data_IF_242373873467
#
_entry.id   IF_242373873467
#
_cell.length_a   1.000
_cell.length_b   1.000
_cell.length_c   1.000
_cell.angle_alpha   90.00
_cell.angle_beta   90.00
_cell.angle_gamma   90.00
#
_symmetry.space_group_name_H-M   'P 1'
#
loop_
_entity.id
_entity.type
_entity.pdbx_description
1 polymer ?
#
# COMPACT_ATOMS: atom_id res chain seq x y z
N UNK A 1 -4.15 15.71 -46.61
CA UNK A 1 -4.63 15.61 -45.35
C UNK A 1 -5.63 14.82 -44.84
N UNK A 2 -6.56 14.42 -45.81
CA UNK A 2 -7.67 13.68 -45.11
C UNK A 2 -6.83 12.28 -44.78
N UNK A 3 -5.86 11.60 -45.60
CA UNK A 3 -5.00 10.27 -45.48
C UNK A 3 -4.25 10.10 -44.33
N UNK A 4 -3.49 11.25 -43.73
CA UNK A 4 -2.83 11.27 -42.71
C UNK A 4 -3.92 10.64 -41.27
N UNK A 5 -4.75 11.82 -41.10
CA UNK A 5 -5.33 11.90 -40.10
C UNK A 5 -5.95 10.22 -39.57
N UNK A 6 -6.64 9.77 -41.02
CA UNK A 6 -7.12 7.82 -41.03
C UNK A 6 -5.91 7.58 -40.83
N UNK A 7 -4.58 7.04 -41.15
CA UNK A 7 -3.22 6.27 -40.58
C UNK A 7 -3.02 6.68 -38.67
N UNK A 8 -3.16 7.94 -38.34
CA UNK A 8 -2.82 8.59 -37.37
C UNK A 8 -4.22 7.89 -36.18
N UNK A 9 -5.63 8.19 -36.69
CA UNK A 9 -6.06 7.35 -35.76
C UNK A 9 -6.08 5.74 -35.65
N UNK A 10 -6.01 4.82 -36.61
CA UNK A 10 -5.45 3.52 -36.74
C UNK A 10 -4.36 3.54 -36.01
N UNK A 11 -3.33 3.84 -35.46
CA UNK A 11 -1.64 3.97 -34.82
C UNK A 11 -2.38 4.05 -33.24
N UNK A 12 -3.34 5.05 -33.06
CA UNK A 12 -3.99 5.31 -31.42
C UNK A 12 -4.61 4.72 -31.17
N UNK A 13 -5.61 3.91 -31.97
CA UNK A 13 -6.15 2.75 -31.33
C UNK A 13 -5.85 1.59 -31.39
N UNK A 14 -5.12 1.30 -32.13
CA UNK A 14 -3.79 -0.22 -31.93
C UNK A 14 -2.77 -0.22 -30.26
N UNK A 15 -2.42 0.86 -30.07
CA UNK A 15 -1.80 1.60 -29.14
C UNK A 15 -2.84 1.57 -28.01
N UNK A 16 -3.82 1.88 -27.67
CA UNK A 16 -4.77 2.04 -26.64
C UNK A 16 -5.06 0.72 -26.60
N UNK A 17 -5.49 0.09 -27.78
CA UNK A 17 -5.87 -1.58 -27.05
C UNK A 17 -5.30 -2.56 -26.74
N UNK A 18 -3.75 -2.25 -27.16
CA UNK A 18 -2.68 -3.00 -26.54
C UNK A 18 -2.27 -2.61 -25.31
N UNK A 19 -2.21 -1.71 -24.76
CA UNK A 19 -2.39 -1.24 -23.02
C UNK A 19 -3.40 -1.58 -22.69
N UNK A 20 -4.33 -1.45 -23.11
CA UNK A 20 -5.90 -1.51 -22.17
C UNK A 20 -5.88 -3.13 -21.88
N UNK A 21 -5.75 -3.86 -22.62
CA UNK A 21 -5.53 -5.62 -23.18
C UNK A 21 -4.99 -6.26 -21.99
N UNK A 22 -3.64 -5.42 -21.82
CA UNK A 22 -2.62 -6.08 -20.59
C UNK A 22 -3.42 -5.92 -19.12
N UNK A 23 -3.63 -4.42 -18.83
CA UNK A 23 -4.30 -4.13 -17.88
C UNK A 23 -5.40 -4.69 -17.64
N UNK A 24 -6.36 -4.63 -18.34
CA UNK A 24 -7.63 -6.11 -18.78
C UNK A 24 -7.86 -7.57 -18.18
N UNK A 25 -6.32 -8.16 -18.52
CA UNK A 25 -5.98 -8.77 -18.62
C UNK A 25 -6.03 -9.40 -17.20
N UNK A 26 -5.18 -8.44 -16.47
CA UNK A 26 -4.56 -8.77 -15.49
C UNK A 26 -5.86 -8.36 -14.06
N UNK A 27 -6.45 -7.89 -14.39
CA UNK A 27 -8.44 -7.97 -13.99
C UNK A 27 -8.63 -9.16 -13.98
N UNK A 28 -8.75 -9.76 -14.88
CA UNK A 28 -9.95 -10.98 -15.62
C UNK A 28 -8.78 -11.98 -14.45
N UNK A 29 -7.51 -12.07 -14.64
CA UNK A 29 -6.40 -12.78 -13.93
C UNK A 29 -6.09 -12.90 -12.87
N UNK A 30 -7.02 -12.24 -11.62
CA UNK A 30 -6.54 -12.07 -10.44
C UNK A 30 -7.07 -12.77 -9.33
N UNK A 31 -7.50 -14.25 -9.88
CA UNK A 31 -7.00 -15.32 -9.12
C UNK A 31 -6.02 -16.28 -9.08
N UNK A 32 -5.03 -15.64 -10.36
CA UNK A 32 -3.32 -16.25 -10.79
C UNK A 32 -2.57 -15.90 -9.89
N UNK A 33 -2.23 -16.44 -8.57
CA UNK A 33 -0.97 -15.81 -8.06
C UNK A 33 0.38 -15.17 -9.57
N UNK A 34 1.41 -13.90 -8.94
CA UNK A 34 2.00 -14.15 -9.59
C UNK A 34 3.42 -14.91 -9.08
N UNK A 35 4.34 -15.73 -9.91
CA UNK A 35 4.72 -14.59 -11.00
C UNK A 35 3.64 -15.37 -12.75
N UNK A 36 2.81 -16.10 -12.23
CA UNK A 36 1.73 -16.97 -13.55
C UNK A 36 1.11 -15.80 -14.52
N UNK A 37 0.45 -15.46 -13.19
CA UNK A 37 -0.49 -14.24 -13.92
C UNK A 37 0.52 -13.18 -15.13
N UNK A 38 1.57 -12.35 -14.31
CA UNK A 38 2.18 -11.78 -15.71
C UNK A 38 2.52 -12.53 -16.88
N UNK A 39 3.32 -13.24 -16.75
CA UNK A 39 3.30 -14.41 -17.96
C UNK A 39 2.04 -14.66 -18.42
N UNK A 40 1.22 -14.73 -18.44
CA UNK A 40 0.23 -14.81 -19.12
C UNK A 40 -0.52 -13.48 -19.31
N UNK A 41 -0.57 -12.43 -18.58
CA UNK A 41 -0.68 -10.98 -19.39
C UNK A 41 0.15 -10.36 -20.40
N UNK A 42 1.35 -10.73 -20.13
CA UNK A 42 2.53 -10.57 -21.36
C UNK A 42 2.11 -11.39 -22.79
N UNK A 43 2.08 -13.09 -22.43
CA UNK A 43 0.98 -13.85 -23.51
C UNK A 43 0.59 -13.66 -24.15
N UNK A 44 -0.49 -12.77 -23.31
CA UNK A 44 -2.20 -12.18 -24.22
C UNK A 44 -1.68 -10.79 -24.96
N UNK A 45 -0.60 -9.82 -24.45
CA UNK A 45 -0.78 -8.57 -24.89
C UNK A 45 0.52 -9.09 -26.26
N UNK A 46 1.31 -9.90 -26.34
CA UNK A 46 1.85 -10.01 -27.29
C UNK A 46 1.41 -10.94 -28.51
N UNK A 47 0.40 -12.04 -28.18
CA UNK A 47 -0.99 -12.23 -29.20
C UNK A 47 -1.28 -11.37 -29.77
N UNK A 48 -1.90 -10.72 -29.14
CA UNK A 48 -2.72 -9.86 -29.46
C UNK A 48 -2.34 -8.65 -30.38
N UNK A 49 -0.35 -8.59 -30.21
CA UNK A 49 0.33 -7.42 -30.61
C UNK A 49 0.58 -8.06 -32.05
N UNK A 50 0.89 -9.41 -31.86
CA UNK A 50 1.44 -9.96 -33.52
C UNK A 50 -0.18 -10.18 -34.24
N UNK A 51 -1.54 -10.96 -33.59
CA UNK A 51 -2.73 -10.56 -34.48
C UNK A 51 -2.70 -9.11 -35.06
N UNK A 52 -2.92 -7.93 -34.45
CA UNK A 52 -3.16 -6.76 -34.95
C UNK A 52 -1.82 -6.18 -35.99
N UNK A 53 -0.72 -6.40 -36.32
CA UNK A 53 0.23 -6.63 -36.73
C UNK A 53 0.01 -7.21 -38.36
N UNK A 54 -0.44 -8.35 -37.99
CA UNK A 54 -0.52 -9.43 -39.15
C UNK A 54 -2.66 -9.39 -39.95
N UNK A 55 -3.25 -8.21 -39.37
CA UNK A 55 -4.53 -7.99 -39.80
C UNK A 55 -4.04 -6.56 -40.36
N UNK A 56 -3.38 -5.80 -40.23
CA UNK A 56 -2.94 -4.83 -40.56
C UNK A 56 -2.55 -4.47 -41.75
N UNK A 57 -1.56 -5.86 -41.72
CA UNK A 57 -0.47 -6.27 -42.89
C UNK A 57 0.43 -5.21 -43.51
N UNK A 58 -0.06 -3.53 -43.59
CA UNK A 58 0.98 -2.49 -44.10
C UNK A 58 2.24 -1.35 -43.76
N UNK A 59 2.81 -2.60 -42.42
CA UNK A 59 3.28 -1.75 -41.57
C UNK A 59 4.32 -2.31 -42.15
N UNK A 60 5.84 -1.33 -41.83
CA UNK A 60 7.46 -1.66 -42.20
C UNK A 60 7.76 -2.28 -40.78
N UNK A 61 8.75 -3.47 -40.99
CA UNK A 61 9.48 -4.03 -39.92
C UNK A 61 9.79 -2.41 -38.90
N UNK A 62 10.25 -1.56 -39.28
CA UNK A 62 10.82 -0.03 -38.39
C UNK A 62 9.63 0.54 -37.80
N UNK A 63 8.26 0.52 -38.55
CA UNK A 63 7.00 0.83 -38.28
C UNK A 63 6.62 -0.07 -36.94
N UNK A 64 7.06 -0.97 -36.83
CA UNK A 64 5.95 -2.05 -35.79
C UNK A 64 7.01 -2.34 -34.56
N UNK A 65 8.58 -2.41 -35.34
CA UNK A 65 9.50 -1.93 -33.67
C UNK A 65 9.30 -1.21 -32.86
N UNK A 66 9.20 0.32 -33.69
CA UNK A 66 8.68 1.63 -32.91
C UNK A 66 7.66 1.67 -32.15
N UNK A 67 6.16 1.29 -33.01
CA UNK A 67 4.91 0.78 -31.90
C UNK A 67 5.21 -0.17 -30.66
N UNK A 68 6.18 -1.15 -31.18
CA UNK A 68 6.07 -2.15 -29.86
C UNK A 68 7.08 -1.51 -28.70
N UNK A 69 8.02 -0.73 -28.84
CA UNK A 69 8.76 0.02 -27.96
C UNK A 69 8.05 0.73 -27.11
N UNK A 70 7.40 1.54 -27.62
CA UNK A 70 6.37 2.81 -27.27
C UNK A 70 5.80 2.62 -26.74
N UNK A 71 4.58 1.32 -26.93
CA UNK A 71 3.67 0.72 -26.23
C UNK A 71 4.37 0.12 -24.93
N UNK A 72 5.20 -0.76 -25.21
CA UNK A 72 5.72 -1.56 -23.84
C UNK A 72 6.63 -0.67 -22.92
N UNK A 73 7.06 0.64 -23.30
CA UNK A 73 7.91 1.38 -22.46
C UNK A 73 6.24 2.33 -22.02
N UNK A 74 5.13 2.54 -22.25
CA UNK A 74 4.18 3.18 -21.66
C UNK A 74 3.80 1.81 -21.14
N UNK A 75 4.11 0.46 -20.96
CA UNK A 75 3.36 0.14 -20.09
C UNK A 75 4.30 -0.44 -18.99
N UNK A 76 5.60 -0.29 -18.97
CA UNK A 76 6.49 -0.16 -18.00
C UNK A 76 6.58 0.63 -17.16
N UNK A 77 6.17 1.95 -17.40
CA UNK A 77 5.93 3.23 -16.77
C UNK A 77 4.93 3.04 -16.07
N UNK A 78 3.61 2.77 -16.20
CA UNK A 78 2.54 3.06 -16.30
C UNK A 78 2.78 0.97 -14.68
N UNK A 79 3.04 0.23 -15.09
CA UNK A 79 3.54 -0.64 -14.13
C UNK A 79 4.16 -0.33 -12.98
N UNK A 80 5.11 0.57 -12.91
CA UNK A 80 6.36 1.20 -12.22
C UNK A 80 5.32 2.29 -11.22
N UNK A 81 4.51 2.77 -12.15
CA UNK A 81 3.65 3.88 -11.00
C UNK A 81 2.87 3.27 -10.21
N UNK A 82 2.31 2.38 -10.70
CA UNK A 82 1.41 0.77 -9.52
C UNK A 82 2.04 0.14 -8.31
N UNK A 83 3.40 0.04 -9.01
CA UNK A 83 4.25 -0.98 -8.03
C UNK A 83 4.63 0.30 -6.76
N UNK A 84 5.18 1.71 -7.12
CA UNK A 84 5.51 2.44 -6.41
C UNK A 84 4.05 2.88 -5.22
N UNK A 85 3.01 2.91 -5.97
CA UNK A 85 1.88 3.63 -5.61
C UNK A 85 1.46 2.24 -4.70
N UNK A 86 1.54 1.03 -4.78
CA UNK A 86 1.56 0.18 -3.97
C UNK A 86 2.63 -0.12 -2.95
N UNK A 87 3.76 0.14 -3.40
CA UNK A 87 4.47 0.22 -2.10
C UNK A 87 4.85 1.68 -0.91
N UNK A 88 4.06 2.75 -1.72
CA UNK A 88 3.32 3.95 -0.58
C UNK A 88 1.94 3.71 -0.03
N UNK A 89 1.41 3.16 -0.43
CA UNK A 89 0.13 2.45 0.07
C UNK A 89 0.48 1.40 1.26
N UNK A 90 1.29 0.42 1.23
CA UNK A 90 1.85 -0.93 2.01
C UNK A 90 2.66 0.40 3.35
N UNK A 91 3.91 1.13 2.66
CA UNK A 91 4.08 1.74 4.00
C UNK A 91 3.41 2.67 4.40
N UNK A 92 2.08 3.11 4.30
CA UNK A 92 1.40 3.72 4.64
C UNK A 92 -0.21 3.05 5.07
N UNK A 93 -0.05 1.46 5.26
CA UNK A 93 -1.51 1.38 5.78
C UNK A 93 -1.20 0.59 7.28
N UNK A 94 0.01 0.89 7.77
CA UNK A 94 0.28 0.73 9.29
C UNK A 94 -0.82 1.22 9.98
N UNK A 95 -1.37 0.10 10.80
CA UNK A 95 -2.14 0.51 11.92
C UNK A 95 -1.54 0.61 12.93
N UNK A 96 -1.62 1.49 13.80
CA UNK A 96 -1.22 1.96 14.64
C UNK A 96 -2.06 1.47 16.56
N UNK A 97 -1.71 0.41 16.80
CA UNK A 97 -2.85 0.07 17.94
C UNK A 97 -2.03 0.66 19.11
N UNK A 98 -2.68 0.29 20.50
CA UNK A 98 -2.56 0.66 21.69
C UNK A 98 -3.58 0.08 22.27
N UNK A 99 -2.99 -0.58 23.72
CA UNK A 99 -3.43 -1.05 25.10
C UNK A 99 -3.13 -0.95 26.01
N UNK A 100 -3.60 -1.08 26.93
CA UNK A 100 -3.21 -0.92 28.13
C UNK A 100 -4.00 -2.51 29.23
N UNK A 101 -2.99 -2.80 29.75
CA UNK A 101 -3.53 -4.33 30.48
C UNK A 101 -3.22 -3.54 32.22
N UNK A 102 -4.43 -3.85 33.10
CA UNK A 102 -4.28 -3.56 34.60
C UNK A 102 -3.60 -4.54 35.04
N UNK A 103 -2.34 -4.16 36.11
CA UNK A 103 -1.32 -5.39 36.49
C UNK A 103 -2.35 -5.41 38.38
N UNK A 104 -2.64 -7.01 38.52
CA UNK A 104 -3.49 -7.34 39.72
C UNK A 104 -2.08 -7.26 41.03
N UNK A 105 -0.81 -7.18 40.54
CA UNK A 105 0.43 -6.79 41.53
C UNK A 105 1.18 -5.98 41.08
N UNK A 106 1.96 -5.41 42.46
CA UNK A 106 2.83 -4.55 42.09
C UNK A 106 4.28 -5.25 41.75
N UNK A 107 4.50 -4.26 40.57
CA UNK A 107 5.29 -4.64 39.24
C UNK A 107 6.99 -3.98 39.76
N UNK A 108 8.21 -5.06 39.51
CA UNK A 108 9.43 -4.60 40.29
C UNK A 108 9.76 -3.20 39.36
N UNK A 109 9.55 -2.90 38.30
CA UNK A 109 9.56 -2.06 37.40
C UNK A 109 8.36 -0.59 37.08
N UNK A 110 8.35 0.26 37.45
CA UNK A 110 7.13 0.71 36.81
C UNK A 110 7.64 2.85 36.86
N UNK A 111 7.06 3.41 35.98
CA UNK A 111 7.07 4.95 36.31
C UNK A 111 5.93 5.80 36.91
N UNK A 112 6.02 6.49 37.98
CA UNK A 112 4.79 6.90 38.32
C UNK A 112 4.43 8.28 37.56
N UNK A 113 3.33 8.20 36.96
CA UNK A 113 2.23 9.07 36.01
C UNK A 113 1.17 9.79 37.20
N UNK A 114 1.34 10.74 36.63
CA UNK A 114 0.05 11.76 37.53
C UNK A 114 -1.06 11.94 36.68
N UNK A 115 -2.15 11.90 36.75
CA UNK A 115 -3.53 12.24 36.18
C UNK A 115 -3.27 13.26 35.30
N UNK A 116 -2.82 14.59 35.51
CA UNK A 116 -2.12 15.39 34.81
C UNK A 116 -0.98 15.12 33.66
N UNK A 117 -0.15 14.51 33.73
CA UNK A 117 0.60 13.97 32.36
C UNK A 117 -0.42 13.42 31.85
N UNK A 118 -1.19 12.75 32.19
CA UNK A 118 -2.49 11.67 31.09
C UNK A 118 -3.37 11.98 30.52
N UNK A 119 -3.37 13.37 31.11
CA UNK A 119 -4.68 14.93 30.41
C UNK A 119 -4.29 15.02 29.08
N UNK A 120 -2.45 15.11 28.68
CA UNK A 120 -1.84 15.53 27.45
C UNK A 120 -2.02 14.62 26.88
N UNK A 121 -2.44 13.20 26.65
CA UNK A 121 -2.32 12.06 26.02
C UNK A 121 -3.71 11.50 25.83
N UNK A 122 -4.89 11.72 24.79
CA UNK A 122 -5.97 11.15 25.19
C UNK A 122 -5.82 9.37 24.47
N UNK A 123 -4.93 9.07 23.89
CA UNK A 123 -4.71 7.98 23.51
C UNK A 123 -4.55 7.07 24.34
N UNK A 124 -3.16 7.55 25.33
CA UNK A 124 -3.18 6.58 26.80
C UNK A 124 -4.30 6.66 27.68
N UNK A 125 -4.98 8.10 27.62
CA UNK A 125 -5.90 8.07 28.67
C UNK A 125 -7.03 7.62 28.23
N UNK A 126 -7.44 7.10 27.02
CA UNK A 126 -8.67 6.10 27.00
C UNK A 126 -8.25 4.56 26.90
N UNK A 127 -6.97 4.27 26.73
CA UNK A 127 -6.37 2.97 26.69
C UNK A 127 -6.09 2.70 28.63
N UNK A 128 -6.23 3.58 29.26
CA UNK A 128 -5.89 3.30 30.60
C UNK A 128 -7.67 2.54 31.34
N UNK A 129 -8.39 3.84 30.69
CA UNK A 129 -10.31 3.38 30.93
C UNK A 129 -10.77 2.23 30.35
N UNK A 130 -10.23 1.87 28.98
CA UNK A 130 -10.50 0.77 28.33
C UNK A 130 -9.47 -0.53 28.70
N UNK A 131 -9.11 -0.70 29.69
CA UNK A 131 -7.82 -1.29 30.31
C UNK A 131 -8.10 -3.07 29.79
N UNK A 132 -7.62 -4.18 29.03
CA UNK A 132 -7.69 -4.86 28.54
C UNK A 132 -8.37 -5.20 26.90
N UNK A 133 -8.22 -3.88 26.45
CA UNK A 133 -9.43 -3.75 24.92
C UNK A 133 -8.06 -3.08 24.30
N UNK A 134 -7.66 -3.35 23.37
CA UNK A 134 -6.80 -2.73 21.94
C UNK A 134 -7.40 -2.15 21.09
N UNK A 135 -7.03 -0.89 20.98
CA UNK A 135 -7.73 -0.18 19.51
C UNK A 135 -6.70 0.53 18.38
N UNK A 136 -6.91 0.82 17.12
CA UNK A 136 -6.34 1.63 16.51
C UNK A 136 -6.47 3.04 16.73
N UNK A 137 -5.38 3.51 15.99
CA UNK A 137 -5.27 5.29 16.80
C UNK A 137 -4.34 5.89 15.57
N UNK A 138 -3.98 7.21 15.65
CA UNK A 138 -3.93 7.77 14.48
C UNK A 138 -2.06 7.89 15.16
N UNK A 139 -1.21 7.74 13.71
CA UNK A 139 0.15 7.75 13.78
C UNK A 139 1.23 8.21 14.90
N UNK A 140 0.76 9.74 14.58
CA UNK A 140 0.83 11.08 15.63
C UNK A 140 0.63 10.51 17.29
N UNK A 141 -0.22 10.49 17.39
CA UNK A 141 -0.68 10.09 18.50
C UNK A 141 -0.06 8.78 19.43
N UNK A 142 0.28 7.34 18.38
CA UNK A 142 0.90 6.74 18.90
C UNK A 142 2.26 6.79 19.54
N UNK A 143 2.86 7.82 18.33
CA UNK A 143 4.32 8.54 18.70
C UNK A 143 4.31 9.28 19.69
N UNK A 144 3.52 10.35 20.01
CA UNK A 144 3.48 10.98 21.51
C UNK A 144 3.28 9.50 22.97
N UNK A 145 2.74 8.96 22.34
CA UNK A 145 2.59 8.05 23.26
C UNK A 145 4.04 6.78 23.73
N UNK A 146 4.25 6.24 22.61
CA UNK A 146 5.41 6.12 22.66
C UNK A 146 7.12 6.61 23.39
N UNK A 147 7.04 8.41 22.80
CA UNK A 147 7.91 9.00 23.07
C UNK A 147 7.71 9.62 24.37
N UNK A 148 6.78 9.31 24.99
CA UNK A 148 6.46 9.81 26.63
C UNK A 148 6.55 8.21 27.85
N UNK A 149 6.43 7.50 27.07
CA UNK A 149 6.77 5.96 27.76
C UNK A 149 8.32 5.58 27.50
N UNK A 150 9.32 6.39 26.63
CA UNK A 150 10.26 6.33 26.23
C UNK A 150 11.04 7.09 27.58
N UNK A 151 10.38 8.36 26.88
CA UNK A 151 11.04 9.04 28.41
C UNK A 151 10.90 8.76 29.91
N UNK A 152 9.80 8.12 29.96
CA UNK A 152 9.47 7.48 31.70
C UNK A 152 10.16 6.20 31.83
N UNK A 153 11.22 5.88 30.10
CA UNK A 153 12.16 4.30 30.64
C UNK A 153 11.10 3.36 30.92
N UNK A 154 9.63 3.68 31.14
CA UNK A 154 8.91 2.03 31.16
C UNK A 154 7.86 2.29 30.50
N UNK A 155 7.50 0.67 29.99
CA UNK A 155 5.95 0.56 29.36
C UNK A 155 4.82 0.07 30.52
N UNK A 156 5.63 0.15 31.53
CA UNK A 156 4.57 -0.29 32.84
C UNK A 156 4.60 1.41 33.84
N UNK A 157 3.18 1.75 33.92
CA UNK A 157 3.31 2.99 34.86
C UNK A 157 2.27 2.44 35.53
N UNK A 158 2.31 3.40 37.19
CA UNK A 158 1.72 3.70 37.98
C UNK A 158 0.58 4.73 37.69
N UNK A 159 -0.60 4.69 37.93
CA UNK A 159 -1.19 5.95 38.26
C UNK A 159 -2.44 5.90 39.43
N UNK A 160 -2.46 6.70 40.07
CA UNK A 160 -2.77 6.70 41.73
C UNK A 160 -2.18 5.39 42.28
N UNK A 161 -3.56 4.86 42.84
CA UNK A 161 -3.23 3.16 43.43
C UNK A 161 -2.85 1.95 42.41
N UNK A 162 -3.30 2.09 41.00
CA UNK A 162 -3.16 1.50 40.05
C UNK A 162 -2.33 1.11 39.18
N UNK A 163 -1.63 -0.36 38.93
CA UNK A 163 -0.68 -0.49 37.85
C UNK A 163 -1.02 -1.08 36.58
N UNK A 164 -0.78 -0.06 35.45
CA UNK A 164 -0.64 -0.59 34.00
C UNK A 164 0.34 -0.62 33.46
N UNK A 165 -0.01 -1.90 32.51
CA UNK A 165 1.43 -2.19 31.40
C UNK A 165 0.38 -1.80 30.29
N UNK A 166 1.72 -0.98 29.41
CA UNK A 166 1.15 -0.44 28.25
C UNK A 166 1.68 -0.76 26.93
N UNK A 167 1.05 -1.67 26.14
CA UNK A 167 1.27 -2.08 24.78
C UNK A 167 0.68 -1.23 23.83
N UNK A 168 1.63 -1.04 22.99
CA UNK A 168 2.08 -0.42 21.65
C UNK A 168 2.38 -1.51 20.45
N UNK A 169 1.85 -1.59 19.58
CA UNK A 169 2.47 -2.33 18.57
C UNK A 169 1.70 -1.85 17.05
N UNK A 170 2.51 -1.75 15.79
CA UNK A 170 2.20 -1.65 14.70
C UNK A 170 2.08 -2.96 13.82
N UNK A 171 0.75 -2.59 13.07
CA UNK A 171 0.45 -3.89 12.39
C UNK A 171 0.26 -3.67 10.61
N UNK A 172 1.73 -3.70 9.49
CA UNK A 172 1.16 -3.47 8.04
C UNK A 172 0.16 -4.29 7.51
N UNK A 173 -1.14 -3.85 6.93
CA UNK A 173 -1.78 -4.42 6.74
C UNK A 173 -1.14 -5.01 5.14
#
# INVERSE_FOLDING_TARGET
MKNLNKKVKKYTLFFFIGIFTFYLSGYILRGIHAPRSIHLMLLIYLTLFATGVLVIRDFSPSFILKGFAISFGALFLISAGFFVLGAYNHMNSAEYWIGAEKLGTVPEKYAVVTESEIVEYPALKRALKTAGQDFIIDSTEWKQVEEFLHLKESNVIKVGEDYYQVHLSMSVA
#
